data_IF_200448906729
#
_entry.id   IF_200448906729
#
_cell.length_a   1.000
_cell.length_b   1.000
_cell.length_c   1.000
_cell.angle_alpha   90.00
_cell.angle_beta   90.00
_cell.angle_gamma   90.00
#
_symmetry.space_group_name_H-M   'P 1'
#
loop_
_entity.id
_entity.type
_entity.pdbx_description
1 polymer ?
#
# COMPACT_ATOMS: atom_id res chain seq x y z
N UNK A 1 -2.65 -5.74 8.52
CA UNK A 1 -3.06 -6.35 10.10
C UNK A 1 -1.55 -5.70 10.59
N UNK A 2 -1.85 -5.44 12.05
CA UNK A 2 -0.42 -4.77 12.70
C UNK A 2 0.13 -5.84 13.85
N UNK A 3 0.86 -5.78 14.44
CA UNK A 3 1.78 -6.49 15.20
C UNK A 3 2.53 -5.51 16.49
N UNK A 4 2.97 -5.89 17.64
CA UNK A 4 3.08 -4.92 19.02
C UNK A 4 4.06 -4.02 18.52
N UNK A 5 5.02 -4.77 17.81
CA UNK A 5 6.66 -4.29 17.15
C UNK A 5 6.32 -2.89 16.38
N UNK A 6 7.06 -1.72 16.91
CA UNK A 6 6.99 -0.17 16.17
C UNK A 6 5.68 -0.01 16.21
N UNK A 7 4.77 -0.05 17.21
CA UNK A 7 3.64 0.70 17.67
C UNK A 7 3.69 1.97 18.60
N UNK A 8 2.74 3.38 18.43
CA UNK A 8 3.03 4.66 19.15
C UNK A 8 3.02 3.96 20.57
N UNK A 9 3.10 5.04 21.36
CA UNK A 9 2.86 4.57 22.65
C UNK A 9 0.87 4.66 23.31
N UNK A 10 0.73 5.39 22.57
CA UNK A 10 -0.69 5.32 22.39
C UNK A 10 -1.30 4.25 21.99
N UNK A 11 -0.86 3.25 21.28
CA UNK A 11 -1.45 2.19 20.56
C UNK A 11 -1.18 0.80 21.39
N UNK A 12 0.10 0.58 22.41
CA UNK A 12 0.14 -0.59 23.03
C UNK A 12 -0.84 -0.60 24.03
N UNK A 13 -1.38 0.24 24.93
CA UNK A 13 -2.41 -0.19 25.92
C UNK A 13 -4.15 -0.62 24.60
N UNK A 14 -4.19 0.16 24.24
CA UNK A 14 -5.32 -1.11 23.65
C UNK A 14 -4.82 -2.05 23.06
N UNK A 15 -3.41 -2.34 22.37
CA UNK A 15 -3.25 -3.65 21.76
C UNK A 15 -3.19 -4.39 22.95
N UNK A 16 -2.41 -4.41 24.14
CA UNK A 16 -2.10 -5.19 25.42
C UNK A 16 -3.91 -5.67 26.10
N UNK A 17 -4.48 -4.49 26.30
CA UNK A 17 -5.69 -4.83 26.59
C UNK A 17 -6.66 -5.88 26.10
N UNK A 18 -6.69 -5.63 24.18
CA UNK A 18 -7.11 -7.15 23.83
C UNK A 18 -6.71 -8.45 23.56
N UNK A 19 -5.09 -8.06 23.56
CA UNK A 19 -4.70 -9.69 24.54
C UNK A 19 -4.82 -9.98 25.30
N UNK A 20 -4.78 -8.91 26.88
CA UNK A 20 -5.46 -9.93 28.19
C UNK A 20 -6.63 -10.47 27.69
N UNK A 21 -7.91 -9.68 27.11
CA UNK A 21 -9.15 -10.04 27.05
C UNK A 21 -9.27 -11.10 26.15
N UNK A 22 -8.48 -11.64 25.12
CA UNK A 22 -8.28 -12.72 24.64
C UNK A 22 -7.22 -13.93 25.00
N UNK A 23 -7.22 -13.96 26.32
CA UNK A 23 -6.12 -14.42 26.87
C UNK A 23 -5.15 -15.33 25.98
N UNK A 24 -4.86 -14.29 25.18
CA UNK A 24 -3.32 -14.38 24.50
C UNK A 24 -2.07 -13.62 25.27
N UNK A 25 -1.22 -14.05 24.74
CA UNK A 25 0.55 -13.72 25.23
C UNK A 25 0.84 -11.89 24.51
N UNK A 26 1.20 -11.35 25.13
CA UNK A 26 1.55 -9.80 24.84
C UNK A 26 1.85 -9.34 23.35
N UNK A 27 2.95 -10.30 22.98
CA UNK A 27 3.28 -10.44 21.58
C UNK A 27 2.61 -11.01 20.51
N UNK A 28 1.43 -11.56 20.93
CA UNK A 28 0.30 -11.69 20.20
C UNK A 28 0.02 -10.33 18.73
N UNK A 29 -0.23 -10.84 17.80
CA UNK A 29 -0.90 -9.87 16.29
C UNK A 29 -2.26 -9.70 16.47
N UNK A 30 -2.66 -8.85 15.53
CA UNK A 30 -3.91 -8.34 15.00
C UNK A 30 -4.26 -10.02 14.12
N UNK A 31 -3.29 -10.89 13.51
CA UNK A 31 -3.55 -12.03 13.20
C UNK A 31 -3.86 -13.08 14.13
N UNK A 32 -3.58 -13.39 14.92
CA UNK A 32 -3.76 -13.92 16.19
C UNK A 32 -4.75 -14.04 17.13
N UNK A 33 -5.64 -12.73 16.78
CA UNK A 33 -7.15 -12.51 17.23
C UNK A 33 -8.17 -12.95 15.73
N UNK A 34 -7.79 -12.87 15.14
CA UNK A 34 -8.53 -13.35 14.23
C UNK A 34 -8.47 -15.29 14.44
N UNK A 35 -7.26 -15.70 14.42
CA UNK A 35 -7.37 -17.25 14.62
C UNK A 35 -7.91 -17.29 15.49
N UNK A 36 -7.50 -16.82 16.33
CA UNK A 36 -8.37 -17.51 17.90
C UNK A 36 -9.54 -17.06 18.00
N UNK A 37 -10.33 -16.02 17.57
CA UNK A 37 -12.09 -15.96 17.66
C UNK A 37 -13.03 -16.22 16.31
N UNK A 38 -11.89 -17.06 15.27
CA UNK A 38 -12.42 -17.82 14.61
C UNK A 38 -12.31 -19.76 14.28
N UNK A 39 -13.34 -20.35 13.69
CA UNK A 39 -13.25 -21.74 12.92
C UNK A 39 -12.20 -21.82 11.81
N UNK A 40 -13.17 -21.06 10.68
CA UNK A 40 -12.15 -20.38 9.44
C UNK A 40 -12.07 -19.64 9.04
N UNK A 41 -10.57 -19.04 8.51
CA UNK A 41 -10.78 -18.13 8.19
C UNK A 41 -9.72 -18.21 6.82
N UNK A 42 -10.57 -16.83 6.32
CA UNK A 42 -9.88 -16.76 4.47
C UNK A 42 -9.28 -14.93 4.53
N UNK A 43 -8.13 -15.02 4.32
CA UNK A 43 -7.31 -13.92 4.21
C UNK A 43 -7.17 -13.60 2.68
N UNK A 44 -7.57 -12.46 2.46
CA UNK A 44 -6.80 -11.84 0.81
C UNK A 44 -5.58 -11.02 1.62
N UNK A 45 -4.45 -11.39 0.89
CA UNK A 45 -3.42 -10.47 1.24
C UNK A 45 -2.00 -10.31 0.01
N UNK A 46 -2.02 -8.90 -0.30
CA UNK A 46 -0.78 -8.09 -1.14
C UNK A 46 0.83 -8.12 -0.67
N UNK A 47 1.12 -8.76 -1.45
CA UNK A 47 2.74 -9.09 -0.59
C UNK A 47 3.64 -7.64 -0.87
N UNK A 48 3.00 -7.32 -1.81
CA UNK A 48 3.77 -5.39 -2.17
C UNK A 48 2.88 -4.27 -1.33
N UNK A 49 1.27 -4.26 -0.73
CA UNK A 49 0.96 -3.51 0.12
C UNK A 49 1.84 -3.57 1.38
N UNK A 50 2.59 -3.87 1.44
CA UNK A 50 2.73 -3.47 3.33
C UNK A 50 3.99 -2.61 3.19
N UNK A 51 3.42 -1.50 3.99
CA UNK A 51 3.35 -0.02 3.76
C UNK A 51 4.61 0.16 4.95
N UNK A 52 3.88 -0.83 6.33
CA UNK A 52 4.73 -0.32 7.65
C UNK A 52 5.45 -1.50 8.40
N UNK A 53 6.03 -0.54 9.36
CA UNK A 53 7.34 -1.89 10.02
C UNK A 53 6.04 -1.99 11.28
N UNK A 54 5.26 -1.85 11.29
CA UNK A 54 3.98 -2.39 12.37
C UNK A 54 2.96 -3.86 11.71
N UNK A 55 3.26 -3.46 10.43
CA UNK A 55 2.52 -4.65 9.53
C UNK A 55 3.01 -6.16 10.16
N UNK A 56 2.07 -7.23 10.17
CA UNK A 56 2.38 -8.31 10.54
C UNK A 56 3.29 -9.00 9.37
N UNK A 57 4.26 -9.79 9.46
CA UNK A 57 5.17 -10.46 8.34
C UNK A 57 4.52 -11.63 7.71
N UNK A 58 4.46 -11.72 6.83
CA UNK A 58 3.80 -12.30 5.48
C UNK A 58 4.29 -13.99 5.84
N UNK A 59 5.71 -13.82 6.14
CA UNK A 59 6.17 -15.58 6.89
C UNK A 59 5.30 -15.94 8.26
N UNK A 60 4.67 -15.09 8.84
CA UNK A 60 3.85 -15.75 9.56
C UNK A 60 2.44 -16.12 9.39
N UNK A 61 1.75 -15.01 8.59
CA UNK A 61 0.82 -15.64 7.51
C UNK A 61 0.86 -16.64 6.99
N UNK A 62 1.66 -17.13 6.08
CA UNK A 62 1.86 -18.05 5.18
C UNK A 62 2.23 -19.21 5.81
N UNK A 63 2.91 -19.52 7.37
CA UNK A 63 3.26 -20.33 7.99
C UNK A 63 2.50 -20.83 8.85
N UNK A 64 1.21 -20.44 9.02
CA UNK A 64 -0.28 -20.59 9.51
C UNK A 64 -1.24 -21.33 8.35
N UNK A 65 -1.21 -20.98 7.48
CA UNK A 65 -1.75 -21.19 6.34
C UNK A 65 -2.20 -22.44 5.93
N UNK A 66 -3.22 -22.97 5.71
CA UNK A 66 -3.59 -24.75 5.67
C UNK A 66 -3.36 -25.32 3.74
N UNK A 67 -3.79 -23.92 3.16
CA UNK A 67 -4.33 -23.67 1.87
C UNK A 67 -3.74 -22.38 1.53
N UNK A 68 -3.24 -22.35 0.13
CA UNK A 68 -2.77 -20.89 -0.24
C UNK A 68 -3.50 -21.09 -1.96
N UNK A 69 -4.06 -20.18 -2.47
CA UNK A 69 -4.17 -19.59 -3.84
C UNK A 69 -3.92 -18.22 -4.21
N UNK A 70 -3.40 -17.99 -5.49
CA UNK A 70 -2.95 -17.45 -5.73
C UNK A 70 -3.44 -16.60 -7.26
N UNK A 71 -4.51 -15.36 -7.41
CA UNK A 71 -5.00 -14.88 -7.82
C UNK A 71 -4.18 -14.17 -9.08
N UNK A 72 -4.48 -14.73 -10.52
CA UNK A 72 -3.22 -14.61 -10.96
C UNK A 72 -3.76 -13.52 -11.74
N UNK A 73 -5.33 -13.02 -11.96
CA UNK A 73 -6.06 -12.15 -13.30
C UNK A 73 -5.91 -11.01 -12.51
N UNK A 74 -5.44 -9.97 -13.42
CA UNK A 74 -6.01 -8.81 -13.40
C UNK A 74 -7.21 -8.37 -14.38
N UNK A 75 -7.96 -8.01 -13.07
CA UNK A 75 -9.69 -7.65 -13.67
C UNK A 75 -10.11 -5.62 -13.75
N UNK A 76 -8.68 -5.59 -13.71
CA UNK A 76 -8.93 -3.29 -13.35
C UNK A 76 -8.79 -3.07 -14.72
N UNK A 77 -7.84 -3.49 -15.22
CA UNK A 77 -6.55 -2.76 -16.25
C UNK A 77 -7.06 -3.30 -17.51
N UNK A 78 -7.72 -3.33 -18.69
CA UNK A 78 -7.52 -3.95 -20.25
C UNK A 78 -5.82 -4.11 -20.43
N UNK A 79 -5.60 -5.22 -20.87
CA UNK A 79 -3.93 -5.81 -21.55
C UNK A 79 -3.28 -5.96 -20.44
N UNK A 80 -3.60 -6.07 -19.04
CA UNK A 80 -3.18 -5.89 -17.79
C UNK A 80 -1.41 -6.61 -17.10
N UNK A 81 -1.22 -7.24 -18.55
CA UNK A 81 0.17 -8.11 -18.18
C UNK A 81 1.47 -7.11 -18.10
N UNK A 82 1.63 -6.24 -19.29
CA UNK A 82 2.64 -5.78 -19.58
C UNK A 82 2.70 -4.58 -18.59
N UNK A 83 1.24 -3.92 -18.52
CA UNK A 83 1.12 -2.33 -17.17
C UNK A 83 1.92 -2.80 -16.12
N UNK A 84 1.11 -4.20 -15.30
CA UNK A 84 1.50 -4.98 -14.36
C UNK A 84 2.91 -5.43 -14.35
N UNK A 85 3.47 -5.63 -15.53
CA UNK A 85 4.94 -6.18 -15.01
C UNK A 85 5.72 -4.91 -14.94
N UNK A 86 5.62 -3.93 -16.02
CA UNK A 86 6.37 -2.71 -16.13
C UNK A 86 6.39 -1.82 -14.37
N UNK A 87 5.22 -2.13 -13.84
CA UNK A 87 5.24 -1.24 -12.35
C UNK A 87 6.33 -2.56 -11.22
N UNK A 88 5.76 -3.14 -11.51
CA UNK A 88 6.96 -4.43 -10.70
C UNK A 88 8.08 -4.32 -10.56
N UNK A 89 8.75 -4.02 -12.05
CA UNK A 89 9.88 -4.16 -12.81
C UNK A 89 10.22 -2.73 -12.22
N UNK A 90 9.56 -1.50 -12.43
CA UNK A 90 9.85 0.07 -11.56
C UNK A 90 10.35 -0.02 -10.15
N UNK A 91 9.26 -1.27 -9.66
CA UNK A 91 9.33 -0.73 -8.02
C UNK A 91 10.67 -1.93 -7.63
N UNK A 92 11.00 -2.70 -8.46
CA UNK A 92 11.89 -3.91 -8.21
C UNK A 92 13.48 -3.66 -8.77
N UNK A 93 13.80 -2.53 -9.38
CA UNK A 93 14.70 -1.75 -10.07
C UNK A 93 15.16 -2.98 -11.18
N UNK A 94 14.13 -3.34 -11.81
CA UNK A 94 14.60 -4.91 -12.67
C UNK A 94 14.12 -4.22 -14.07
N UNK A 95 13.72 -2.81 -14.67
CA UNK A 95 13.54 -2.42 -15.79
C UNK A 95 13.63 -2.93 -16.72
N UNK A 96 13.11 -3.26 -18.29
CA UNK A 96 13.02 -3.71 -19.34
C UNK A 96 13.82 -2.22 -20.28
N UNK A 97 14.48 -2.90 -21.30
CA UNK A 97 14.77 -1.99 -22.19
C UNK A 97 13.71 -1.36 -23.21
N UNK A 98 12.29 -1.89 -23.28
CA UNK A 98 10.56 -1.25 -23.79
C UNK A 98 9.66 -1.97 -22.82
N UNK A 99 8.35 -1.67 -22.76
CA UNK A 99 7.69 -2.45 -22.61
C UNK A 99 6.26 -2.04 -23.68
N UNK A 100 5.54 -3.22 -24.35
CA UNK A 100 4.35 -3.19 -24.89
C UNK A 100 3.52 -2.39 -24.64
N UNK A 101 2.98 -1.33 -24.28
CA UNK A 101 1.69 -0.86 -23.01
C UNK A 101 0.83 0.12 -23.97
N UNK A 102 0.33 -0.52 -24.77
CA UNK A 102 -0.49 0.18 -26.55
C UNK A 102 -1.93 0.47 -25.57
N UNK A 103 -2.41 0.32 -24.70
CA UNK A 103 -3.74 0.86 -24.25
C UNK A 103 -3.45 2.23 -23.32
N UNK A 104 -2.60 2.26 -23.02
CA UNK A 104 -1.85 3.35 -21.87
C UNK A 104 -1.01 4.67 -22.14
N UNK A 105 -1.56 6.03 -22.15
CA UNK A 105 -0.30 6.98 -22.46
C UNK A 105 0.20 7.10 -20.82
N UNK A 106 1.35 6.20 -20.85
CA UNK A 106 2.46 6.24 -19.24
C UNK A 106 3.53 7.15 -19.75
N UNK A 107 3.24 8.27 -18.62
CA UNK A 107 4.38 9.54 -18.72
C UNK A 107 5.02 9.25 -17.58
N UNK A 108 6.36 9.79 -17.81
CA UNK A 108 7.21 9.66 -16.23
C UNK A 108 7.78 11.33 -16.73
N UNK A 109 7.61 12.12 -15.55
CA UNK A 109 7.65 13.57 -15.35
C UNK A 109 9.38 14.08 -14.74
N UNK A 110 10.41 14.39 -14.85
CA UNK A 110 11.51 14.61 -14.16
C UNK A 110 11.22 15.88 -13.19
N UNK A 111 10.25 16.60 -13.73
CA UNK A 111 9.81 18.04 -13.45
C UNK A 111 8.36 18.52 -12.89
N UNK A 112 8.09 18.42 -11.75
CA UNK A 112 6.85 18.35 -11.04
C UNK A 112 5.73 19.76 -11.50
N UNK A 113 6.86 20.80 -12.14
CA UNK A 113 5.83 21.88 -12.72
C UNK A 113 5.19 21.44 -14.09
N UNK A 114 6.07 20.78 -14.97
CA UNK A 114 6.03 19.95 -15.79
C UNK A 114 4.26 18.93 -15.53
N UNK A 115 4.33 17.70 -14.84
CA UNK A 115 3.71 16.96 -14.37
C UNK A 115 2.01 17.81 -13.87
N UNK A 116 2.30 18.84 -13.39
CA UNK A 116 1.22 19.46 -12.85
C UNK A 116 0.35 20.07 -14.14
N UNK A 117 0.91 20.87 -15.04
CA UNK A 117 0.75 21.60 -16.73
C UNK A 117 0.13 20.27 -17.19
N UNK A 118 0.99 19.10 -17.40
CA UNK A 118 -0.23 18.44 -18.01
C UNK A 118 -1.20 17.48 -17.30
N UNK A 119 -0.82 17.46 -16.06
CA UNK A 119 -2.20 17.13 -15.86
C UNK A 119 -3.55 18.54 -15.45
N UNK A 120 -3.52 19.52 -15.47
CA UNK A 120 -4.22 20.82 -16.02
C UNK A 120 -5.00 20.21 -17.70
N UNK A 121 -3.95 20.15 -18.21
CA UNK A 121 -3.98 19.87 -19.49
C UNK A 121 -5.11 18.77 -20.00
N UNK A 122 -4.55 17.87 -19.21
CA UNK A 122 -5.50 16.20 -19.16
C UNK A 122 -6.97 16.62 -18.67
N UNK A 123 -7.16 17.20 -17.72
CA UNK A 123 -8.35 17.42 -16.90
C UNK A 123 -9.04 18.31 -17.74
N UNK A 124 -9.11 19.19 -18.75
CA UNK A 124 -9.39 20.25 -19.44
C UNK A 124 -10.15 19.35 -20.71
N UNK A 125 -8.96 18.77 -20.94
CA UNK A 125 -9.35 18.04 -22.80
C UNK A 125 -10.58 16.53 -21.96
N UNK A 126 -9.98 15.54 -21.51
CA UNK A 126 -10.67 14.69 -20.98
C UNK A 126 -11.54 14.54 -19.12
N UNK A 127 -11.93 15.70 -18.74
CA UNK A 127 -11.98 15.64 -17.37
C UNK A 127 -11.90 14.15 -16.41
N UNK A 128 -12.14 14.36 -15.13
CA UNK A 128 -11.95 13.07 -14.57
C UNK A 128 -10.58 12.69 -14.33
N UNK A 129 -9.24 13.69 -14.56
CA UNK A 129 -8.04 13.47 -14.00
C UNK A 129 -7.81 13.62 -12.47
N UNK A 130 -7.36 12.78 -11.67
CA UNK A 130 -6.83 13.08 -10.10
C UNK A 130 -4.80 12.92 -10.01
N UNK A 131 -4.84 13.66 -9.12
CA UNK A 131 -3.66 14.08 -8.50
C UNK A 131 -3.55 12.97 -7.04
N UNK A 132 -2.57 12.01 -6.92
CA UNK A 132 -2.84 11.06 -6.34
C UNK A 132 -1.07 11.02 -5.65
N UNK A 133 -1.13 11.10 -4.02
CA UNK A 133 0.34 10.95 -3.57
C UNK A 133 -0.21 10.23 -2.23
N UNK A 134 1.46 9.24 -1.77
CA UNK A 134 1.07 8.58 -0.49
C UNK A 134 2.38 9.45 0.14
N UNK A 135 2.12 8.88 1.41
CA UNK A 135 3.00 9.46 2.25
C UNK A 135 4.76 9.09 2.08
N UNK A 136 5.08 10.13 1.56
CA UNK A 136 7.01 9.94 0.91
C UNK A 136 8.07 10.57 2.13
N UNK A 137 7.33 11.59 2.67
CA UNK A 137 8.17 12.21 3.76
C UNK A 137 7.68 13.11 4.96
N UNK A 138 8.26 12.89 6.37
CA UNK A 138 6.93 13.52 7.19
C UNK A 138 6.40 15.10 6.80
N UNK A 139 5.17 15.31 7.18
CA UNK A 139 4.54 16.62 6.51
C UNK A 139 4.31 17.69 7.60
N UNK A 140 5.38 18.73 7.20
CA UNK A 140 5.83 20.22 8.10
C UNK A 140 4.18 20.61 8.40
N UNK A 141 3.33 20.98 7.18
CA UNK A 141 1.84 21.64 7.78
C UNK A 141 1.01 20.30 8.79
N UNK A 142 1.09 18.93 9.30
CA UNK A 142 0.97 18.57 10.39
C UNK A 142 1.26 19.51 11.99
N UNK A 143 2.72 20.10 11.42
CA UNK A 143 3.21 20.41 12.82
C UNK A 143 2.81 22.00 12.81
N UNK A 144 2.94 22.95 11.97
CA UNK A 144 2.88 24.15 11.48
C UNK A 144 1.66 24.37 10.12
N UNK A 145 0.37 24.59 10.44
CA UNK A 145 -0.86 25.32 9.90
C UNK A 145 -0.47 26.08 8.80
N UNK A 146 0.28 26.82 9.29
CA UNK A 146 1.26 28.22 8.39
C UNK A 146 2.15 27.49 7.22
N UNK A 147 2.33 26.52 7.25
CA UNK A 147 3.80 25.71 6.13
C UNK A 147 2.91 25.20 4.46
N UNK A 148 3.08 25.23 3.76
CA UNK A 148 3.05 23.89 3.19
C UNK A 148 3.65 23.12 2.47
N UNK A 149 3.49 21.79 2.39
CA UNK A 149 4.13 20.58 1.82
C UNK A 149 4.49 20.53 0.48
N UNK A 150 3.30 20.79 0.20
CA UNK A 150 3.30 20.89 -1.84
C UNK A 150 2.60 22.30 -1.77
N UNK A 151 2.79 22.92 -2.97
CA UNK A 151 2.02 24.29 -3.67
C UNK A 151 1.75 23.69 -4.71
N UNK A 152 0.51 23.82 -5.26
CA UNK A 152 0.15 24.16 -6.55
C UNK A 152 0.01 25.00 -6.75
N UNK A 153 0.74 25.72 -7.64
CA UNK A 153 -0.09 27.54 -8.48
C UNK A 153 -0.71 27.54 -9.15
#
# INVERSE_FOLDING_TARGET
>A
MKQRVNLTPGEYSSYDKTNIRLGLKKESTQFDWIINQSKNVILFFDEHQTVRPSDVPISKIKNNATKHYKLSSQMRIEDANEYVDFVNDLFFNNLKESYNINEYDLKYFENFDDFIENHKNLESTFGLSRLVAGYAWEWISKADETKFDICIG
#
